data_IF_892017773965
#
_entry.id   IF_892017773965
#
_cell.length_a   1.000
_cell.length_b   1.000
_cell.length_c   1.000
_cell.angle_alpha   90.00
_cell.angle_beta   90.00
_cell.angle_gamma   90.00
#
_symmetry.space_group_name_H-M   'P 1'
#
loop_
_entity.id
_entity.type
_entity.pdbx_description
1 polymer ?
#
# COMPACT_ATOMS: atom_id res chain seq x y z
N UNK A 1 20.51 -2.66 -5.14
CA UNK A 1 19.29 -4.04 -5.18
C UNK A 1 18.25 -3.29 -5.08
N UNK A 2 17.52 -3.01 -5.41
CA UNK A 2 15.95 -3.06 -4.42
C UNK A 2 15.53 -4.07 -3.66
N UNK A 3 16.09 -4.48 -2.48
CA UNK A 3 15.92 -5.34 -2.17
C UNK A 3 14.63 -6.12 -1.52
N UNK A 4 14.63 -6.99 -2.03
CA UNK A 4 13.06 -8.00 -1.68
C UNK A 4 12.43 -7.46 0.06
N UNK A 5 12.12 -6.52 -0.05
CA UNK A 5 11.26 -6.50 1.03
C UNK A 5 10.48 -7.56 1.30
N UNK A 6 10.67 -8.52 2.22
CA UNK A 6 10.51 -9.73 2.40
C UNK A 6 9.14 -9.89 2.58
N UNK A 7 8.06 -9.26 2.42
CA UNK A 7 6.70 -9.48 2.13
C UNK A 7 5.69 -10.50 2.61
N UNK A 8 6.40 -11.67 2.45
CA UNK A 8 6.16 -12.98 3.72
C UNK A 8 6.38 -12.63 5.05
N UNK A 9 7.12 -11.66 5.77
CA UNK A 9 7.08 -11.66 6.96
C UNK A 9 6.19 -10.57 7.34
N UNK A 10 5.47 -11.01 9.00
CA UNK A 10 4.98 -9.72 9.32
C UNK A 10 4.75 -8.35 9.44
N UNK A 11 6.22 -8.47 9.82
CA UNK A 11 7.30 -6.89 9.64
C UNK A 11 7.31 -6.25 8.69
N UNK A 12 7.39 -6.84 6.82
CA UNK A 12 7.36 -6.43 6.18
C UNK A 12 5.82 -5.49 5.69
N UNK A 13 4.71 -6.49 5.93
CA UNK A 13 3.63 -5.89 5.88
C UNK A 13 3.29 -4.62 6.55
N UNK A 14 3.61 -4.57 8.08
CA UNK A 14 3.34 -3.95 9.00
C UNK A 14 4.58 -2.54 8.67
N UNK A 15 5.23 -3.17 7.95
CA UNK A 15 6.20 -1.53 7.06
C UNK A 15 5.60 -0.81 6.37
N UNK A 16 5.00 -1.64 5.60
CA UNK A 16 4.35 -0.94 4.28
C UNK A 16 3.29 -0.35 4.77
N UNK A 17 1.95 -0.91 5.45
CA UNK A 17 1.07 -0.11 5.64
C UNK A 17 1.61 1.31 6.54
N UNK A 18 2.57 1.31 7.31
CA UNK A 18 3.06 2.67 8.00
C UNK A 18 3.30 3.49 6.74
N UNK A 19 4.25 2.83 5.99
CA UNK A 19 4.46 3.74 4.95
C UNK A 19 3.76 4.23 4.10
N UNK A 20 2.36 3.67 3.37
CA UNK A 20 1.06 4.04 2.79
C UNK A 20 0.59 5.21 3.72
N UNK A 21 0.59 5.03 4.53
CA UNK A 21 0.07 6.41 6.04
C UNK A 21 0.69 7.16 6.25
N UNK A 22 2.33 6.95 6.16
CA UNK A 22 3.30 8.07 6.28
C UNK A 22 3.43 9.30 5.31
N UNK A 23 3.34 8.26 4.09
CA UNK A 23 3.81 9.26 2.81
C UNK A 23 2.86 9.70 2.09
N UNK A 24 1.45 9.65 3.08
CA UNK A 24 -0.07 9.98 2.31
C UNK A 24 -0.50 9.49 1.44
N UNK A 25 0.11 8.44 0.34
CA UNK A 25 -0.99 7.66 -0.55
C UNK A 25 -1.95 7.45 -0.21
N UNK A 26 -2.52 7.14 1.09
CA UNK A 26 -3.75 7.00 0.96
C UNK A 26 -4.65 8.23 0.85
N UNK A 27 -4.47 9.35 1.04
CA UNK A 27 -5.06 10.68 0.57
C UNK A 27 -5.10 10.76 -0.90
N UNK A 28 -4.01 10.34 -1.56
CA UNK A 28 -3.69 10.74 -2.57
C UNK A 28 -4.19 9.56 -3.82
N UNK A 29 -4.97 8.60 -3.18
CA UNK A 29 -5.82 7.32 -3.40
C UNK A 29 -7.28 8.02 -3.50
N UNK A 30 -7.40 8.58 -2.24
CA UNK A 30 -9.00 9.12 -1.79
C UNK A 30 -9.03 10.20 -2.64
N UNK A 31 -8.23 11.25 -3.05
CA UNK A 31 -8.31 12.18 -4.41
C UNK A 31 -8.38 11.52 -5.61
N UNK A 32 -7.85 10.82 -6.04
CA UNK A 32 -7.86 9.80 -7.43
C UNK A 32 -9.66 9.54 -7.52
N UNK A 33 -10.49 8.97 -6.41
CA UNK A 33 -11.25 8.47 -6.18
C UNK A 33 -11.49 7.31 -6.01
N UNK A 34 -10.59 6.87 -5.12
CA UNK A 34 -10.69 5.04 -5.18
C UNK A 34 -11.03 4.95 -3.84
N UNK A 35 -11.94 3.87 -3.53
CA UNK A 35 -12.86 3.88 -2.50
C UNK A 35 -12.72 2.24 -2.05
N UNK A 36 -13.16 2.29 -0.39
CA UNK A 36 -12.98 0.92 0.25
C UNK A 36 -13.65 0.24 -0.95
N UNK A 37 -13.10 -1.15 -0.87
CA UNK A 37 -13.00 -2.21 -2.17
C UNK A 37 -12.27 -2.48 -2.89
N UNK A 38 -11.81 -0.91 -3.69
CA UNK A 38 -11.05 -1.06 -4.89
C UNK A 38 -10.00 -1.30 -4.78
N UNK A 39 -9.57 -2.33 -5.90
CA UNK A 39 -7.73 -3.18 -6.05
C UNK A 39 -6.80 -1.53 -6.63
N UNK A 40 -6.06 -1.16 -5.73
CA UNK A 40 -5.04 -0.17 -6.03
C UNK A 40 -3.98 -1.37 -6.58
N UNK A 41 -3.70 -1.03 -7.50
CA UNK A 41 -2.16 -1.19 -8.66
C UNK A 41 -1.03 -0.56 -8.85
N UNK A 42 0.01 -1.02 -8.15
CA UNK A 42 1.14 -0.09 -8.08
C UNK A 42 2.62 -0.64 -7.82
N UNK A 43 3.16 -0.20 -8.73
CA UNK A 43 4.74 -0.67 -9.10
C UNK A 43 4.88 -2.27 -8.48
N UNK A 44 3.99 -2.85 -9.48
CA UNK A 44 3.54 -4.31 -9.70
C UNK A 44 3.47 -4.76 -8.15
N UNK A 45 2.86 -4.39 -7.06
CA UNK A 45 2.23 -4.69 -6.00
C UNK A 45 0.46 -4.71 -6.27
N UNK A 46 0.10 -5.20 -5.85
CA UNK A 46 -1.60 -5.45 -5.87
C UNK A 46 -2.07 -5.47 -4.64
N UNK A 47 -2.98 -4.70 -4.04
CA UNK A 47 -3.69 -4.79 -2.65
C UNK A 47 -5.06 -3.58 -2.99
N UNK A 48 -5.92 -4.43 -2.13
CA UNK A 48 -7.36 -3.67 -1.82
C UNK A 48 -7.50 -3.37 -0.70
N UNK A 49 -7.75 -1.95 -1.01
CA UNK A 49 -7.87 -0.43 -0.08
C UNK A 49 -9.33 -0.74 0.88
N UNK A 50 -8.56 -0.96 2.01
CA UNK A 50 -9.96 -1.02 2.79
C UNK A 50 -9.64 0.39 4.07
N UNK A 51 -10.14 1.54 4.48
CA UNK A 51 -10.06 2.39 6.00
C UNK A 51 -9.91 1.60 6.81
#
# INVERSE_FOLDING_TARGET
MLGYTNLESEKGFTFFQNFLKDTGILEELEKLGIQEGDTVRMYGLSFDYYK
#
